data_IF_292525424860
#
_entry.id   IF_292525424860
#
_cell.length_a   1.000
_cell.length_b   1.000
_cell.length_c   1.000
_cell.angle_alpha   90.00
_cell.angle_beta   90.00
_cell.angle_gamma   90.00
#
_symmetry.space_group_name_H-M   'P 1'
#
loop_
_entity.id
_entity.type
_entity.pdbx_description
1 polymer ?
#
# COMPACT_ATOMS: atom_id res chain seq x y z
N UNK A 1 11.46 34.51 -42.16
CA UNK A 1 11.93 35.81 -42.96
C UNK A 1 11.23 36.56 -44.21
N UNK A 2 9.90 35.98 -44.41
CA UNK A 2 9.36 36.85 -45.25
C UNK A 2 8.04 37.65 -44.61
N UNK A 3 8.08 37.25 -43.09
CA UNK A 3 7.25 38.06 -42.48
C UNK A 3 7.44 39.02 -41.71
N UNK A 4 9.06 39.29 -41.54
CA UNK A 4 9.49 40.51 -40.73
C UNK A 4 10.24 41.58 -41.75
N UNK A 5 9.97 41.11 -43.20
CA UNK A 5 10.23 41.77 -44.82
C UNK A 5 8.44 42.77 -44.50
N UNK A 6 7.45 41.47 -44.71
CA UNK A 6 6.38 42.39 -45.22
C UNK A 6 5.98 43.19 -43.97
N UNK A 7 6.03 43.29 -42.25
CA UNK A 7 5.90 43.70 -41.15
C UNK A 7 7.18 45.39 -41.28
N UNK A 8 7.86 45.30 -42.15
CA UNK A 8 8.84 46.40 -41.83
C UNK A 8 8.51 47.70 -42.89
N UNK A 9 7.92 46.42 -44.78
CA UNK A 9 6.89 47.25 -45.36
C UNK A 9 5.99 47.96 -44.70
N UNK A 10 4.87 47.49 -44.00
CA UNK A 10 4.04 48.07 -43.60
C UNK A 10 4.64 48.82 -42.06
N UNK A 11 5.65 49.34 -41.74
CA UNK A 11 6.25 50.11 -40.66
C UNK A 11 6.28 51.20 -41.83
N UNK A 12 7.11 51.46 -42.70
CA UNK A 12 7.55 52.08 -43.75
C UNK A 12 6.66 53.03 -44.63
N UNK A 13 5.87 52.25 -44.78
CA UNK A 13 4.02 52.86 -45.14
C UNK A 13 3.22 54.08 -44.27
N UNK A 14 3.40 53.15 -43.09
CA UNK A 14 2.91 53.68 -41.76
C UNK A 14 3.57 55.33 -41.51
N UNK A 15 4.73 55.13 -41.46
CA UNK A 15 5.73 56.45 -41.30
C UNK A 15 5.59 57.26 -42.51
N UNK A 16 5.46 56.76 -43.51
CA UNK A 16 5.13 57.70 -44.52
C UNK A 16 3.89 58.30 -44.68
N UNK A 17 2.89 57.49 -44.40
CA UNK A 17 1.44 57.98 -43.57
C UNK A 17 1.16 59.27 -43.00
N UNK A 18 1.85 58.87 -42.03
CA UNK A 18 2.15 59.79 -40.62
C UNK A 18 2.33 61.21 -40.96
N UNK A 19 3.92 60.97 -41.69
CA UNK A 19 4.99 62.06 -42.17
C UNK A 19 3.71 63.33 -42.97
N UNK A 20 3.18 62.50 -44.34
CA UNK A 20 2.32 62.99 -45.23
C UNK A 20 1.34 63.67 -44.48
N UNK A 21 0.57 63.02 -42.84
CA UNK A 21 -0.20 63.68 -42.55
C UNK A 21 -0.22 65.24 -41.78
N UNK A 22 1.00 64.98 -41.00
CA UNK A 22 1.24 65.71 -39.95
C UNK A 22 1.74 67.57 -41.46
N UNK A 23 2.29 66.99 -42.37
CA UNK A 23 2.73 67.71 -43.53
C UNK A 23 1.93 69.01 -43.74
N UNK A 24 0.35 68.21 -44.26
CA UNK A 24 -0.62 68.90 -44.20
C UNK A 24 -1.89 69.07 -43.63
N UNK A 25 -1.71 68.24 -42.37
CA UNK A 25 -2.89 69.07 -41.07
C UNK A 25 -2.85 70.28 -41.15
N UNK A 26 -1.88 70.98 -41.34
CA UNK A 26 -2.22 72.14 -41.29
C UNK A 26 -2.80 73.23 -42.34
N UNK A 27 -2.45 73.47 -43.26
CA UNK A 27 -3.41 73.59 -44.96
C UNK A 27 -4.75 73.11 -44.56
N UNK A 28 -5.02 71.78 -44.15
CA UNK A 28 -6.42 71.48 -43.86
C UNK A 28 -7.53 72.25 -42.96
N UNK A 29 -6.76 72.21 -42.18
CA UNK A 29 -7.54 73.39 -40.99
C UNK A 29 -7.84 74.46 -41.30
N UNK A 30 -7.49 75.16 -42.14
CA UNK A 30 -7.48 76.31 -43.24
C UNK A 30 -8.47 76.29 -44.25
N UNK A 31 -8.95 75.00 -44.57
CA UNK A 31 -10.59 74.41 -45.86
C UNK A 31 -11.16 73.84 -45.12
N UNK A 32 -12.69 74.47 -44.11
CA UNK A 32 -13.12 73.66 -42.83
C UNK A 32 -14.27 73.15 -43.35
N UNK A 33 -14.41 72.31 -44.33
CA UNK A 33 -15.84 71.52 -44.52
C UNK A 33 -16.30 70.55 -43.64
N UNK A 34 -16.83 70.68 -42.81
CA UNK A 34 -16.90 69.22 -41.97
C UNK A 34 -17.47 67.64 -42.34
N UNK A 35 -17.66 67.81 -43.45
CA UNK A 35 -17.62 66.31 -44.41
C UNK A 35 -16.15 66.28 -44.65
N UNK A 36 -15.17 67.07 -45.01
CA UNK A 36 -14.03 66.47 -45.21
C UNK A 36 -13.08 66.00 -44.39
N UNK A 37 -13.48 66.76 -42.98
CA UNK A 37 -12.64 66.49 -41.97
C UNK A 37 -13.17 65.14 -41.18
N UNK A 38 -14.43 64.80 -41.32
CA UNK A 38 -14.95 63.37 -41.31
C UNK A 38 -14.69 62.39 -41.94
N UNK A 39 -14.35 62.29 -43.31
CA UNK A 39 -13.55 61.54 -44.05
C UNK A 39 -11.88 61.61 -44.13
N UNK A 40 -11.75 62.32 -43.47
CA UNK A 40 -10.05 61.84 -43.36
C UNK A 40 -9.64 61.47 -41.94
N UNK A 41 -10.69 61.84 -40.76
CA UNK A 41 -10.33 61.22 -39.46
C UNK A 41 -10.80 58.99 -39.80
N UNK A 42 -11.69 59.19 -40.32
CA UNK A 42 -12.40 57.77 -41.07
C UNK A 42 -11.33 57.30 -41.60
N UNK A 43 -10.59 57.92 -42.44
CA UNK A 43 -9.30 56.96 -43.35
C UNK A 43 -8.38 57.10 -42.19
N UNK A 44 -8.00 57.62 -41.09
CA UNK A 44 -6.74 57.50 -40.62
C UNK A 44 -6.83 56.46 -39.68
N UNK A 45 -8.43 56.43 -38.60
CA UNK A 45 -8.56 55.64 -37.87
C UNK A 45 -9.15 53.76 -38.07
N UNK A 46 -9.27 54.44 -39.46
CA UNK A 46 -10.06 52.56 -40.11
C UNK A 46 -9.07 51.79 -39.90
N UNK A 47 -8.21 52.03 -40.82
CA UNK A 47 -6.93 50.94 -40.51
C UNK A 47 -6.26 50.19 -39.54
N UNK A 48 -6.25 51.36 -38.33
CA UNK A 48 -5.91 51.06 -36.38
C UNK A 48 -7.38 50.36 -36.16
N UNK A 49 -8.65 50.72 -36.22
CA UNK A 49 -9.82 49.86 -35.90
C UNK A 49 -9.78 48.48 -36.35
N UNK A 50 -9.28 47.94 -37.69
CA UNK A 50 -9.34 46.75 -38.36
C UNK A 50 -8.28 46.02 -37.82
N UNK A 51 -6.95 46.40 -37.84
CA UNK A 51 -5.86 45.68 -37.44
C UNK A 51 -6.25 45.43 -35.62
N UNK A 52 -6.52 46.47 -34.51
CA UNK A 52 -7.06 46.24 -33.69
C UNK A 52 -8.32 45.15 -33.35
N UNK A 53 -9.60 44.85 -34.79
CA UNK A 53 -10.22 43.44 -34.85
C UNK A 53 -9.64 42.59 -34.65
N UNK A 54 -8.55 42.33 -36.26
CA UNK A 54 -7.80 41.73 -36.54
C UNK A 54 -7.17 40.78 -35.27
N UNK A 55 -6.31 41.98 -34.53
CA UNK A 55 -5.47 41.25 -33.41
C UNK A 55 -6.64 40.65 -32.53
N UNK A 56 -7.26 41.15 -32.06
CA UNK A 56 -8.52 40.74 -30.69
C UNK A 56 -8.91 39.28 -31.64
N UNK A 57 -9.33 39.07 -33.03
CA UNK A 57 -9.62 38.04 -33.23
C UNK A 57 -8.86 36.71 -33.38
N UNK A 58 -7.68 37.58 -33.44
CA UNK A 58 -6.42 36.02 -33.24
C UNK A 58 -5.88 36.04 -31.64
N UNK A 59 -6.08 36.32 -31.15
CA UNK A 59 -5.90 36.75 -30.01
C UNK A 59 -5.67 35.40 -29.44
N UNK A 60 -6.55 34.27 -29.74
CA UNK A 60 -6.43 32.90 -29.13
C UNK A 60 -4.40 32.07 -29.79
N UNK A 61 -4.26 32.28 -31.21
CA UNK A 61 -2.82 31.76 -31.58
C UNK A 61 -2.23 32.78 -31.27
N UNK A 62 -2.49 34.17 -30.96
CA UNK A 62 -1.17 34.96 -30.16
C UNK A 62 -0.59 34.54 -29.12
N UNK A 63 -1.62 34.19 -28.07
CA UNK A 63 -1.56 33.71 -27.15
C UNK A 63 -0.67 32.62 -26.51
N UNK A 64 -0.54 31.64 -27.85
CA UNK A 64 0.15 30.50 -27.64
C UNK A 64 1.21 31.04 -28.31
N UNK A 65 2.06 32.08 -28.90
CA UNK A 65 3.22 32.52 -29.41
C UNK A 65 3.92 33.24 -27.90
N UNK A 66 3.55 33.10 -26.47
CA UNK A 66 3.93 33.72 -25.43
C UNK A 66 5.43 33.39 -25.24
N UNK A 67 6.55 33.84 -25.39
CA UNK A 67 8.00 33.26 -25.25
C UNK A 67 8.31 32.47 -23.87
N UNK A 68 7.38 32.93 -22.94
CA UNK A 68 7.03 32.57 -21.74
C UNK A 68 6.07 31.21 -21.52
N UNK A 69 5.69 30.62 -22.30
CA UNK A 69 4.78 29.39 -22.03
C UNK A 69 5.78 28.68 -20.53
N UNK A 70 5.06 28.52 -19.56
CA UNK A 70 6.18 28.22 -18.43
C UNK A 70 6.62 27.05 -19.12
N UNK A 71 7.99 26.51 -18.47
CA UNK A 71 8.61 25.19 -19.32
C UNK A 71 7.54 24.11 -18.47
N UNK A 72 7.22 23.33 -19.61
CA UNK A 72 6.41 22.10 -18.96
C UNK A 72 7.27 21.49 -17.87
N UNK A 73 6.80 21.10 -16.72
CA UNK A 73 7.54 21.10 -15.79
C UNK A 73 7.79 19.28 -15.78
N UNK A 74 8.62 19.04 -16.07
CA UNK A 74 9.53 17.58 -16.90
C UNK A 74 9.63 16.66 -15.69
N UNK A 75 9.88 17.53 -13.96
CA UNK A 75 9.67 16.60 -13.15
C UNK A 75 8.30 16.46 -12.42
N UNK A 76 7.25 17.77 -13.02
CA UNK A 76 6.00 17.42 -11.97
C UNK A 76 6.04 18.37 -11.42
N UNK A 77 4.86 18.85 -10.66
CA UNK A 77 4.43 20.45 -9.99
C UNK A 77 4.36 20.36 -8.68
N UNK A 78 4.91 20.14 -7.54
CA UNK A 78 3.96 20.61 -6.05
C UNK A 78 2.95 21.12 -5.80
N UNK A 79 1.63 21.11 -5.71
CA UNK A 79 1.10 22.38 -5.34
C UNK A 79 -0.30 21.72 -4.07
N UNK A 80 -0.08 22.48 -3.06
CA UNK A 80 -0.92 22.04 -2.26
C UNK A 80 -2.32 21.91 -2.85
N UNK A 81 -2.83 20.36 -2.60
CA UNK A 81 -3.90 20.23 -2.86
C UNK A 81 -5.12 20.54 -2.71
N UNK A 82 -5.98 20.73 -3.65
CA UNK A 82 -7.59 21.77 -3.56
C UNK A 82 -8.52 20.31 -3.04
N UNK A 83 -9.80 20.92 -2.73
CA UNK A 83 -10.67 19.84 -2.85
C UNK A 83 -11.03 19.17 -3.61
N UNK A 84 -11.09 19.28 -4.82
CA UNK A 84 -11.18 18.73 -6.22
C UNK A 84 -10.11 17.67 -6.42
N UNK A 85 -9.03 17.86 -6.07
CA UNK A 85 -8.03 16.72 -6.30
C UNK A 85 -8.18 16.28 -4.98
N UNK A 86 -8.55 16.43 -4.00
CA UNK A 86 -8.55 15.45 -2.57
C UNK A 86 -9.81 13.95 -3.14
N UNK A 87 -11.10 14.88 -3.79
CA UNK A 87 -11.75 13.80 -4.40
C UNK A 87 -11.76 12.94 -4.99
N UNK A 88 -10.95 13.46 -6.26
CA UNK A 88 -10.39 12.92 -7.44
C UNK A 88 -9.44 11.77 -7.11
N UNK A 89 -8.98 12.09 -6.34
CA UNK A 89 -7.75 10.70 -5.70
C UNK A 89 -8.26 10.25 -4.84
N UNK A 90 -9.67 10.29 -4.04
CA UNK A 90 -9.94 9.36 -3.12
C UNK A 90 -9.86 9.59 -1.79
N UNK A 91 -9.29 10.82 -1.45
CA UNK A 91 -8.97 11.11 -0.03
C UNK A 91 -10.05 11.77 0.53
N UNK A 92 -11.54 11.35 0.28
CA UNK A 92 -12.49 11.99 0.68
C UNK A 92 -13.96 10.76 1.13
N UNK A 93 -13.60 9.41 0.82
CA UNK A 93 -13.83 7.96 1.26
C UNK A 93 -14.69 7.97 2.34
N UNK A 94 -15.59 7.20 2.42
CA UNK A 94 -16.19 7.09 3.50
C UNK A 94 -15.63 5.80 5.05
N UNK A 95 -14.66 4.82 4.07
CA UNK A 95 -14.32 4.13 4.79
C UNK A 95 -13.02 3.75 3.96
N UNK A 96 -11.92 3.04 4.81
CA UNK A 96 -10.67 2.67 4.27
C UNK A 96 -9.36 3.48 5.09
N UNK A 97 -8.45 3.97 4.63
CA UNK A 97 -7.41 4.08 5.99
C UNK A 97 -7.42 5.49 6.40
N UNK A 98 -7.47 6.35 7.90
CA UNK A 98 -7.47 7.51 8.34
C UNK A 98 -5.97 8.03 8.02
N UNK A 99 -5.92 8.84 6.75
CA UNK A 99 -4.48 9.53 7.28
C UNK A 99 -4.32 11.05 8.09
N UNK A 100 -5.75 11.52 8.11
CA UNK A 100 -5.51 13.21 9.29
C UNK A 100 -6.52 13.17 8.91
N UNK A 101 -6.65 14.80 9.26
CA UNK A 101 -7.73 15.99 9.33
C UNK A 101 -7.67 17.28 8.38
N UNK A 102 -7.92 17.89 7.65
CA UNK A 102 -8.16 19.17 7.37
C UNK A 102 -9.26 20.25 7.77
N UNK A 103 -9.36 21.15 7.32
CA UNK A 103 -9.65 22.00 7.65
C UNK A 103 -11.98 21.62 6.81
N UNK A 104 -11.49 20.89 6.09
CA UNK A 104 -12.98 20.49 5.67
C UNK A 104 -13.50 18.71 6.49
N UNK A 105 -13.10 18.28 7.11
CA UNK A 105 -13.11 16.98 7.60
C UNK A 105 -11.64 16.24 7.67
N UNK A 106 -12.14 15.24 7.98
CA UNK A 106 -10.94 13.67 7.64
C UNK A 106 -10.70 13.19 6.03
N UNK A 107 -9.04 13.10 6.29
CA UNK A 107 -9.01 12.52 4.72
C UNK A 107 -8.88 10.95 5.04
N UNK A 108 -9.49 10.39 4.07
CA UNK A 108 -9.74 8.76 4.47
C UNK A 108 -9.76 8.31 2.93
N UNK A 109 -8.48 7.50 2.98
CA UNK A 109 -7.66 6.69 1.79
C UNK A 109 -8.37 5.52 1.56
N UNK A 110 -9.90 5.42 0.51
CA UNK A 110 -10.01 4.51 0.28
C UNK A 110 -9.56 3.58 -1.08
N UNK A 111 -9.77 2.25 -0.34
CA UNK A 111 -8.84 0.96 -1.51
C UNK A 111 -8.32 0.17 -0.47
N UNK A 112 -7.31 -0.31 -1.17
CA UNK A 112 -6.38 -1.43 -0.31
C UNK A 112 -4.48 -1.23 -0.65
N UNK A 113 -4.63 0.02 -1.09
CA UNK A 113 -3.29 0.41 -0.83
C UNK A 113 -2.68 0.61 0.37
N UNK A 114 -1.03 -0.15 0.58
CA UNK A 114 -0.65 0.00 1.64
C UNK A 114 0.10 1.14 2.42
N UNK A 115 0.22 1.44 3.31
CA UNK A 115 0.74 2.83 3.89
C UNK A 115 2.28 2.23 4.28
N UNK A 116 3.16 3.76 4.61
CA UNK A 116 4.19 3.64 5.16
C UNK A 116 4.42 4.79 5.65
N UNK A 117 4.55 4.81 7.12
CA UNK A 117 4.39 6.04 7.84
C UNK A 117 6.15 6.29 8.49
N UNK A 118 7.10 6.80 8.12
CA UNK A 118 8.34 7.48 8.76
C UNK A 118 8.01 8.51 9.17
N UNK A 119 8.57 7.97 10.61
CA UNK A 119 8.43 9.38 11.92
C UNK A 119 9.82 8.61 13.06
N UNK A 120 10.38 9.61 13.72
CA UNK A 120 11.36 9.75 14.74
C UNK A 120 10.02 8.84 15.85
N UNK A 121 11.38 8.68 16.83
CA UNK A 121 10.24 8.46 18.66
C UNK A 121 9.72 9.25 19.11
N UNK A 122 8.87 9.41 19.41
CA UNK A 122 8.06 10.00 20.23
C UNK A 122 7.42 11.28 19.65
N UNK A 123 7.34 11.30 17.86
CA UNK A 123 6.76 11.98 17.47
C UNK A 123 5.00 11.70 17.11
N UNK A 124 4.44 10.96 17.84
CA UNK A 124 3.07 10.65 18.25
C UNK A 124 2.37 9.84 16.74
N UNK A 125 2.97 9.41 16.01
CA UNK A 125 2.95 7.78 15.35
C UNK A 125 1.55 6.91 15.66
N UNK A 126 1.90 6.58 17.26
CA UNK A 126 0.87 5.62 17.72
C UNK A 126 -0.70 6.48 17.68
N UNK A 127 -0.51 7.53 18.61
CA UNK A 127 -1.49 8.45 19.23
C UNK A 127 -1.77 9.19 17.54
N UNK A 128 -1.36 9.80 16.72
CA UNK A 128 -1.98 10.50 15.71
C UNK A 128 -2.61 9.71 14.28
N UNK A 129 -1.53 8.34 14.38
CA UNK A 129 -2.17 7.37 12.83
C UNK A 129 -2.96 6.05 13.87
N UNK A 130 -2.01 5.26 14.61
CA UNK A 130 -2.24 3.78 14.82
C UNK A 130 -3.78 3.88 15.00
N UNK A 131 -3.80 4.76 16.45
CA UNK A 131 -5.01 4.52 17.17
C UNK A 131 -6.30 5.17 16.51
N UNK A 132 -6.14 5.89 16.13
CA UNK A 132 -7.14 6.56 15.23
C UNK A 132 -7.52 5.71 14.01
N UNK A 133 -7.14 4.95 13.54
CA UNK A 133 -7.08 4.33 12.39
C UNK A 133 -7.63 2.58 13.17
N UNK A 134 -7.41 2.09 14.61
CA UNK A 134 -8.05 1.12 15.09
C UNK A 134 -8.96 1.42 15.66
N UNK A 135 -9.44 2.58 15.70
CA UNK A 135 -11.19 3.02 16.15
C UNK A 135 -12.22 3.41 15.32
N UNK A 136 -11.09 3.59 13.89
CA UNK A 136 -12.35 3.77 12.94
C UNK A 136 -12.42 3.06 11.97
N UNK A 137 -11.42 1.76 11.75
CA UNK A 137 -11.35 0.73 11.25
C UNK A 137 -12.54 -0.40 11.17
N UNK A 138 -13.68 -0.20 10.21
CA UNK A 138 -14.52 -1.89 10.47
C UNK A 138 -14.26 -2.93 10.49
N UNK A 139 -13.25 -3.10 9.67
CA UNK A 139 -13.01 -4.93 9.32
C UNK A 139 -12.13 -5.33 10.29
N UNK A 140 -11.61 -6.65 10.15
CA UNK A 140 -10.18 -7.43 11.02
C UNK A 140 -9.64 -6.58 10.80
N UNK A 141 -8.41 -6.81 11.98
CA UNK A 141 -7.27 -6.26 12.05
C UNK A 141 -5.94 -6.99 12.68
N UNK A 142 -5.05 -6.99 12.33
CA UNK A 142 -4.27 -8.08 12.80
C UNK A 142 -2.92 -6.70 13.29
N UNK A 143 -2.79 -6.54 14.89
CA UNK A 143 -2.03 -5.44 15.17
C UNK A 143 -0.74 -6.34 15.87
N UNK A 144 0.41 -5.61 15.58
CA UNK A 144 1.72 -6.39 16.36
C UNK A 144 1.99 -4.99 17.03
N UNK A 145 1.71 -5.04 18.50
CA UNK A 145 1.65 -4.38 20.10
C UNK A 145 2.49 -5.04 20.64
N UNK A 146 4.13 -4.47 20.34
CA UNK A 146 4.72 -4.80 21.66
C UNK A 146 4.57 -4.47 22.76
N UNK A 147 4.02 -3.25 23.38
CA UNK A 147 4.07 -2.61 24.63
C UNK A 147 2.41 -2.94 24.82
N UNK A 148 1.82 -3.52 24.17
CA UNK A 148 -0.25 -3.38 24.36
C UNK A 148 -0.64 -1.79 24.76
N UNK A 149 -0.11 -1.26 24.14
CA UNK A 149 -0.74 0.07 24.29
C UNK A 149 -1.67 0.45 23.02
N UNK A 150 -1.72 -0.13 22.42
CA UNK A 150 -2.75 -0.29 20.91
C UNK A 150 -3.86 -0.99 21.53
N UNK A 151 -3.62 -2.22 22.40
CA UNK A 151 -4.74 -3.08 22.97
C UNK A 151 -5.19 -2.39 23.99
N UNK A 152 -4.47 -1.93 24.91
CA UNK A 152 -5.21 -1.17 26.07
C UNK A 152 -6.38 0.15 25.28
N UNK A 153 -5.69 0.84 24.68
CA UNK A 153 -7.13 1.93 24.07
C UNK A 153 -7.50 1.37 23.18
N UNK A 154 -7.70 0.40 22.88
CA UNK A 154 -8.63 0.18 21.65
C UNK A 154 -9.46 -1.00 21.60
N UNK A 155 -9.19 -2.13 22.38
CA UNK A 155 -9.62 -2.98 22.69
C UNK A 155 -11.18 -2.87 22.92
N UNK A 156 -11.15 -2.43 24.21
CA UNK A 156 -12.63 -1.81 24.33
C UNK A 156 -13.35 -1.53 23.95
N UNK A 157 -13.49 -0.09 23.12
CA UNK A 157 -14.07 0.07 22.23
C UNK A 157 -14.50 -0.71 20.89
N UNK A 158 -13.56 -1.66 20.69
CA UNK A 158 -13.69 -2.43 19.16
C UNK A 158 -14.94 -3.23 19.62
N UNK A 159 -14.03 -4.04 20.58
CA UNK A 159 -15.62 -5.19 21.15
C UNK A 159 -16.86 -4.67 21.43
N UNK A 160 -16.90 -3.58 22.32
CA UNK A 160 -18.18 -2.75 22.70
C UNK A 160 -19.09 -1.95 22.17
N UNK A 161 -17.95 -1.49 21.18
CA UNK A 161 -18.85 -0.06 20.38
C UNK A 161 -19.02 -0.97 18.67
N UNK A 162 -18.37 -1.73 18.47
CA UNK A 162 -17.87 -2.14 17.26
C UNK A 162 -18.61 -3.79 16.77
N UNK A 163 -18.60 -4.52 18.46
CA UNK A 163 -19.20 -5.71 18.38
C UNK A 163 -18.16 -6.37 17.49
N UNK A 164 -16.99 -6.59 17.57
CA UNK A 164 -15.60 -7.23 17.12
C UNK A 164 -15.38 -7.91 18.13
N UNK A 165 -14.97 -9.65 17.91
CA UNK A 165 -14.26 -10.58 18.27
C UNK A 165 -12.71 -9.74 18.58
N UNK A 166 -11.78 -9.40 20.06
CA UNK A 166 -10.80 -9.07 20.25
C UNK A 166 -10.26 -10.49 21.15
N UNK A 167 -9.24 -10.72 19.77
CA UNK A 167 -7.83 -11.57 20.83
C UNK A 167 -6.48 -10.90 20.90
N UNK A 168 -6.01 -11.48 22.45
CA UNK A 168 -5.04 -10.90 22.77
C UNK A 168 -3.70 -12.15 22.55
N UNK A 169 -3.02 -12.32 21.63
CA UNK A 169 -2.24 -13.53 21.83
C UNK A 169 -0.65 -12.74 22.23
N UNK A 170 -0.30 -12.90 23.76
CA UNK A 170 0.88 -12.63 24.70
C UNK A 170 1.49 -13.84 25.28
N UNK A 171 1.57 -14.98 25.00
CA UNK A 171 2.52 -16.34 25.57
C UNK A 171 3.79 -15.81 26.36
N UNK A 172 4.21 -14.98 26.20
CA UNK A 172 5.30 -14.81 27.52
C UNK A 172 4.53 -13.41 28.01
N UNK A 173 3.30 -13.88 28.82
CA UNK A 173 2.78 -12.16 29.76
C UNK A 173 2.96 -13.44 31.02
N UNK A 174 3.67 -12.22 31.78
CA UNK A 174 3.74 -12.68 33.16
C UNK A 174 2.60 -12.82 34.32
N UNK A 175 1.58 -12.29 34.00
CA UNK A 175 -0.04 -12.57 34.58
C UNK A 175 -0.58 -13.69 33.99
N UNK A 176 0.08 -14.17 32.87
CA UNK A 176 -0.54 -15.27 32.19
C UNK A 176 -1.71 -15.13 31.44
N UNK A 177 -2.04 -13.44 31.37
CA UNK A 177 -3.03 -13.12 30.18
C UNK A 177 -2.66 -13.42 28.86
N UNK A 178 -3.45 -14.34 28.11
CA UNK A 178 -3.75 -14.53 26.72
C UNK A 178 -4.18 -15.47 26.46
N UNK A 179 -4.79 -15.23 24.98
CA UNK A 179 -5.59 -16.43 24.24
C UNK A 179 -4.67 -17.00 23.91
N UNK A 180 -5.18 -18.34 23.93
CA UNK A 180 -4.29 -19.93 23.68
C UNK A 180 -4.65 -20.05 22.19
N UNK A 181 -3.45 -20.51 21.50
CA UNK A 181 -3.75 -20.81 19.61
C UNK A 181 -2.78 -21.87 19.80
N UNK A 182 -3.89 -22.91 18.99
CA UNK A 182 -3.23 -24.27 18.73
C UNK A 182 -3.46 -24.09 16.89
N UNK A 183 -2.27 -24.73 16.55
CA UNK A 183 -1.96 -24.04 14.64
C UNK A 183 -2.49 -25.80 14.10
N UNK A 184 -2.64 -26.65 15.27
CA UNK A 184 -2.89 -28.41 14.64
C UNK A 184 -4.43 -28.50 14.80
N UNK A 185 -5.16 -27.76 15.81
CA UNK A 185 -6.83 -27.48 15.01
C UNK A 185 -6.95 -26.74 14.03
N UNK A 186 -6.38 -26.02 13.30
CA UNK A 186 -6.85 -25.15 11.79
C UNK A 186 -5.98 -26.40 10.68
N UNK A 187 -5.51 -27.78 10.69
CA UNK A 187 -4.63 -28.58 9.73
C UNK A 187 -6.40 -29.71 9.28
N UNK A 188 -6.40 -29.08 8.01
CA UNK A 188 -8.07 -30.02 7.05
C UNK A 188 -7.91 -31.45 7.62
N UNK A 189 -9.09 -31.76 7.53
CA UNK A 189 -9.39 -33.14 7.90
C UNK A 189 -9.60 -33.62 6.65
N UNK A 190 -9.36 -33.36 5.48
CA UNK A 190 -9.14 -34.32 3.70
C UNK A 190 -7.84 -34.57 3.74
N UNK A 191 -7.59 -35.97 3.57
CA UNK A 191 -6.37 -36.74 3.06
C UNK A 191 -5.62 -35.67 2.96
N UNK A 192 -5.78 -35.35 1.38
CA UNK A 192 -4.62 -34.50 0.59
C UNK A 192 -4.50 -33.28 1.24
N UNK A 193 -4.81 -32.50 1.73
CA UNK A 193 -4.64 -31.28 2.15
C UNK A 193 -4.15 -31.19 3.39
N UNK A 194 -4.53 -32.21 4.43
CA UNK A 194 -3.89 -32.71 5.85
C UNK A 194 -2.69 -32.76 5.88
N UNK A 195 -2.18 -33.20 4.71
CA UNK A 195 -0.49 -33.37 4.79
C UNK A 195 0.27 -31.68 4.51
N UNK A 196 -0.03 -31.11 3.25
CA UNK A 196 0.14 -29.52 3.04
C UNK A 196 0.19 -29.12 3.97
N UNK A 197 -0.99 -28.82 5.20
CA UNK A 197 -1.27 -28.20 5.67
C UNK A 197 -0.42 -28.24 7.03
N UNK A 198 -0.37 -29.85 7.92
CA UNK A 198 1.29 -29.99 8.61
C UNK A 198 2.74 -29.91 7.98
N UNK A 199 2.92 -29.92 6.84
CA UNK A 199 4.25 -29.47 6.23
C UNK A 199 4.79 -28.03 6.29
N UNK A 200 3.69 -27.58 5.92
CA UNK A 200 3.41 -25.54 6.27
C UNK A 200 4.09 -25.51 7.42
N UNK A 201 3.03 -25.83 8.76
CA UNK A 201 3.29 -25.67 10.02
C UNK A 201 4.94 -26.33 10.40
N UNK A 202 5.52 -27.48 9.63
CA UNK A 202 6.94 -28.12 10.30
C UNK A 202 7.76 -27.25 9.88
N UNK A 203 7.77 -26.30 8.27
CA UNK A 203 8.16 -25.64 7.99
C UNK A 203 8.76 -24.53 8.37
N UNK A 204 7.58 -23.63 9.05
CA UNK A 204 7.44 -22.72 9.94
C UNK A 204 8.33 -23.07 10.91
N UNK A 205 8.56 -23.83 11.96
CA UNK A 205 9.01 -24.68 13.27
C UNK A 205 10.89 -24.74 13.04
N UNK A 206 11.16 -25.35 11.37
CA UNK A 206 12.19 -25.83 10.94
C UNK A 206 12.68 -25.08 9.76
N UNK A 207 12.99 -23.72 9.57
CA UNK A 207 12.94 -23.05 8.20
C UNK A 207 14.19 -22.89 7.10
N UNK A 208 15.15 -23.59 7.63
CA UNK A 208 16.42 -23.90 6.88
C UNK A 208 16.75 -24.95 6.02
N UNK A 209 17.00 -25.20 4.86
CA UNK A 209 17.01 -26.20 4.19
C UNK A 209 18.11 -27.21 3.96
N UNK A 210 18.72 -27.36 4.82
CA UNK A 210 19.88 -27.98 5.42
C UNK A 210 19.71 -29.32 5.88
N UNK A 211 20.23 -30.41 5.69
CA UNK A 211 19.72 -32.12 5.98
C UNK A 211 19.39 -32.66 7.19
N UNK A 212 20.19 -31.78 8.28
CA UNK A 212 19.56 -31.93 9.85
C UNK A 212 18.16 -32.08 9.88
N UNK A 213 17.61 -30.33 9.66
CA UNK A 213 16.73 -29.93 9.40
C UNK A 213 15.65 -30.38 8.72
N UNK A 214 15.67 -30.78 7.57
CA UNK A 214 15.17 -31.84 6.78
C UNK A 214 14.58 -33.31 7.31
N UNK A 215 15.38 -33.50 7.77
CA UNK A 215 15.21 -35.08 8.19
C UNK A 215 14.28 -34.82 9.57
N UNK A 216 14.60 -33.80 10.59
CA UNK A 216 13.88 -33.64 11.79
C UNK A 216 12.43 -33.00 11.25
N UNK A 217 12.02 -32.48 10.63
CA UNK A 217 11.00 -31.96 10.03
C UNK A 217 10.07 -32.80 9.30
N UNK A 218 10.65 -34.29 8.55
CA UNK A 218 10.00 -35.32 8.56
C UNK A 218 9.57 -36.17 9.71
N UNK A 219 10.40 -36.38 10.69
CA UNK A 219 10.12 -36.47 11.79
C UNK A 219 8.83 -36.33 12.77
N UNK A 220 8.34 -34.46 12.33
CA UNK A 220 8.02 -33.65 13.45
C UNK A 220 6.71 -33.91 12.24
N UNK A 221 6.66 -34.05 11.05
CA UNK A 221 5.73 -34.16 10.24
C UNK A 221 4.78 -35.68 10.84
N UNK A 222 5.87 -36.74 10.56
CA UNK A 222 5.27 -37.79 10.97
C UNK A 222 4.78 -37.82 12.56
N UNK A 223 5.06 -37.56 13.12
CA UNK A 223 4.52 -36.82 14.48
C UNK A 223 3.19 -36.25 14.84
N UNK A 224 3.18 -35.30 14.01
CA UNK A 224 1.74 -34.33 13.74
C UNK A 224 0.77 -34.95 13.33
N UNK A 225 1.24 -35.82 12.24
CA UNK A 225 0.12 -36.34 11.48
C UNK A 225 -0.36 -37.54 12.63
N UNK A 226 0.43 -38.63 13.26
CA UNK A 226 0.12 -39.34 14.19
C UNK A 226 -0.70 -38.62 15.54
N UNK A 227 -0.59 -37.70 16.24
CA UNK A 227 -1.52 -37.33 17.23
C UNK A 227 -2.47 -37.08 16.43
N UNK A 228 -2.86 -36.40 15.13
CA UNK A 228 -3.96 -35.94 14.51
C UNK A 228 -4.92 -37.32 14.46
N UNK A 229 -4.62 -38.11 13.89
CA UNK A 229 -5.20 -39.51 13.23
C UNK A 229 -5.12 -39.71 15.18
N UNK A 230 -4.94 -40.05 16.18
CA UNK A 230 -4.88 -40.64 17.55
C UNK A 230 -5.75 -39.83 18.42
N UNK A 231 -6.96 -40.05 18.68
CA UNK A 231 -8.33 -39.52 19.39
C UNK A 231 -7.88 -39.48 20.98
N UNK A 232 -6.89 -40.17 21.38
CA UNK A 232 -6.91 -40.15 22.92
C UNK A 232 -5.68 -39.83 23.66
N UNK A 233 -5.12 -38.54 22.39
CA UNK A 233 -3.76 -37.50 22.65
C UNK A 233 -4.33 -36.18 22.69
N UNK A 234 -3.51 -35.69 23.60
CA UNK A 234 -4.05 -34.09 23.23
C UNK A 234 -3.33 -33.73 21.89
N UNK A 235 -4.08 -32.95 20.68
CA UNK A 235 -3.64 -32.38 19.34
C UNK A 235 -2.64 -30.99 19.93
N UNK A 236 -1.43 -31.04 20.00
CA UNK A 236 -0.90 -29.76 20.17
C UNK A 236 0.57 -30.27 20.03
N UNK A 237 1.62 -28.98 19.89
CA UNK A 237 3.02 -29.04 20.35
C UNK A 237 3.30 -29.34 21.41
N UNK A 238 2.88 -29.53 22.40
CA UNK A 238 3.27 -29.80 23.63
C UNK A 238 3.47 -31.25 23.99
N UNK A 239 2.53 -32.28 23.28
CA UNK A 239 2.73 -33.68 22.74
C UNK A 239 3.47 -33.80 22.08
N UNK A 240 3.69 -33.37 20.76
CA UNK A 240 4.96 -33.54 19.89
C UNK A 240 6.30 -33.47 20.36
N UNK A 241 6.23 -32.34 21.56
CA UNK A 241 7.80 -32.12 22.09
C UNK A 241 7.86 -33.39 23.11
N UNK A 242 6.71 -33.81 24.14
CA UNK A 242 6.52 -34.85 25.06
C UNK A 242 6.75 -36.14 23.95
N UNK A 243 6.46 -36.37 22.78
CA UNK A 243 6.94 -37.64 21.86
C UNK A 243 8.20 -37.45 21.71
N UNK A 244 9.17 -36.78 21.45
CA UNK A 244 10.63 -36.46 21.23
C UNK A 244 11.33 -36.44 22.06
N UNK A 245 11.08 -35.79 23.32
CA UNK A 245 12.00 -35.94 24.94
C UNK A 245 10.99 -37.32 25.77
N UNK A 246 10.07 -38.25 25.20
CA UNK A 246 10.26 -39.63 25.61
C UNK A 246 11.59 -40.02 26.21
N UNK A 247 11.71 -40.78 27.11
CA UNK A 247 12.91 -41.57 28.01
C UNK A 247 13.31 -42.48 26.70
N UNK A 248 12.64 -42.84 26.43
CA UNK A 248 13.45 -43.68 24.96
C UNK A 248 12.31 -43.23 23.59
N UNK A 249 12.62 -42.67 22.50
CA UNK A 249 11.90 -41.88 22.15
C UNK A 249 11.26 -43.01 20.85
N UNK A 250 12.99 -43.96 20.28
CA UNK A 250 12.91 -45.26 19.51
C UNK A 250 11.85 -46.17 19.60
N UNK A 251 11.95 -46.41 20.86
CA UNK A 251 11.03 -47.84 21.57
C UNK A 251 9.63 -47.39 21.41
N UNK A 252 9.26 -45.95 21.74
CA UNK A 252 8.05 -45.44 21.53
C UNK A 252 7.33 -45.04 20.56
N UNK A 253 8.49 -44.33 19.04
CA UNK A 253 7.68 -44.41 18.21
C UNK A 253 7.63 -45.99 17.46
N UNK A 254 8.34 -46.73 17.64
CA UNK A 254 8.13 -48.14 16.92
C UNK A 254 6.62 -48.89 17.08
N UNK A 255 6.18 -48.72 19.34
CA UNK A 255 5.59 -48.83 19.34
C UNK A 255 4.04 -48.41 18.57
N UNK A 256 4.52 -47.08 18.32
CA UNK A 256 3.30 -46.56 17.35
C UNK A 256 2.78 -46.78 16.09
N UNK A 257 3.79 -47.16 15.20
CA UNK A 257 3.73 -47.92 14.23
C UNK A 257 3.30 -48.87 14.51
N UNK A 258 3.55 -49.81 14.93
CA UNK A 258 3.02 -51.50 15.38
C UNK A 258 1.59 -51.25 16.05
N UNK A 259 1.31 -50.73 16.73
CA UNK A 259 -0.07 -50.48 17.10
C UNK A 259 -1.30 -49.46 16.77
N UNK A 260 -0.81 -48.68 15.64
CA UNK A 260 -1.43 -47.86 15.03
C UNK A 260 -0.91 -47.68 13.56
N UNK A 261 -0.19 -48.07 13.04
CA UNK A 261 0.69 -48.02 11.97
C UNK A 261 -0.26 -48.09 10.47
N UNK A 262 -1.89 -49.03 10.60
CA UNK A 262 -2.87 -48.91 9.97
C UNK A 262 -4.15 -47.83 9.93
N UNK A 263 -3.89 -47.10 10.89
CA UNK A 263 -5.23 -45.98 11.47
C UNK A 263 -4.27 -44.33 11.20
N UNK A 264 -2.97 -44.63 10.77
CA UNK A 264 -2.45 -43.18 10.76
C UNK A 264 -2.06 -42.61 9.05
N UNK A 265 -2.26 -41.73 9.12
CA UNK A 265 -1.85 -41.15 7.74
C UNK A 265 -0.61 -41.56 7.13
N UNK A 266 -0.42 -42.65 5.54
CA UNK A 266 0.26 -43.55 5.44
C UNK A 266 1.76 -42.87 5.63
N UNK A 267 1.96 -41.13 4.70
CA UNK A 267 3.24 -39.77 5.11
C UNK A 267 4.05 -40.56 6.37
N UNK A 268 2.49 -40.66 7.61
CA UNK A 268 3.22 -40.56 8.72
C UNK A 268 3.88 -42.09 9.11
N UNK A 269 3.43 -43.02 8.62
CA UNK A 269 4.19 -44.35 9.00
C UNK A 269 5.81 -44.44 8.28
N UNK A 270 5.70 -43.55 6.94
CA UNK A 270 6.85 -43.76 6.14
C UNK A 270 7.40 -42.85 6.35
N UNK A 271 7.62 -41.65 7.56
CA UNK A 271 8.47 -40.27 7.90
C UNK A 271 9.38 -41.49 9.20
N UNK A 272 8.21 -41.63 10.16
CA UNK A 272 8.60 -42.70 11.11
C UNK A 272 9.35 -43.72 11.26
N UNK A 273 9.17 -44.51 10.36
CA UNK A 273 9.36 -46.12 9.65
C UNK A 273 11.55 -45.45 9.18
N UNK A 274 11.22 -44.15 8.18
CA UNK A 274 12.46 -44.00 7.31
C UNK A 274 13.45 -43.71 8.94
N UNK A 275 12.76 -42.59 9.84
CA UNK A 275 13.59 -42.27 10.94
C UNK A 275 14.33 -43.81 11.93
N UNK A 276 13.61 -44.58 12.40
CA UNK A 276 13.80 -45.99 12.90
C UNK A 276 14.68 -46.88 12.04
N UNK A 277 14.75 -46.57 10.57
CA UNK A 277 16.04 -47.26 9.77
C UNK A 277 17.03 -46.96 9.95
N UNK A 278 17.48 -45.63 10.50
CA UNK A 278 18.27 -44.91 10.49
C UNK A 278 20.21 -45.59 11.70
N UNK A 279 20.66 -44.91 11.04
CA UNK A 279 22.14 -45.55 12.17
C UNK A 279 21.57 -44.50 13.66
N UNK A 280 22.09 -45.16 14.87
CA UNK A 280 21.90 -44.89 15.84
C UNK A 280 22.59 -43.24 16.01
N UNK A 281 23.71 -43.12 15.47
CA UNK A 281 23.88 -41.46 15.52
C UNK A 281 23.61 -40.75 14.24
N UNK A 282 22.79 -40.82 13.75
CA UNK A 282 21.77 -40.53 12.97
C UNK A 282 20.98 -39.87 13.65
N UNK A 283 20.31 -41.10 13.84
CA UNK A 283 18.63 -40.80 14.82
C UNK A 283 18.58 -39.62 16.40
N UNK A 284 20.12 -39.66 16.96
CA UNK A 284 20.23 -39.01 17.36
C UNK A 284 20.32 -37.54 17.01
N UNK A 285 21.33 -37.18 16.12
CA UNK A 285 21.24 -36.24 15.68
C UNK A 285 19.84 -35.52 14.82
N UNK A 286 19.04 -36.61 14.43
CA UNK A 286 17.81 -35.55 13.82
C UNK A 286 16.88 -35.47 15.35
N UNK A 287 17.30 -36.27 16.07
CA UNK A 287 16.24 -35.48 17.79
C UNK A 287 17.08 -34.42 18.38
N UNK A 288 18.30 -34.51 18.04
CA UNK A 288 18.59 -32.78 18.91
C UNK A 288 18.02 -31.85 17.84
N UNK A 289 18.27 -31.97 16.82
CA UNK A 289 17.88 -30.71 15.82
C UNK A 289 16.60 -30.68 15.98
N UNK A 290 15.34 -31.84 15.98
CA UNK A 290 13.92 -31.50 16.41
C UNK A 290 13.78 -31.20 17.49
N UNK A 291 14.71 -31.31 18.58
CA UNK A 291 14.22 -30.71 19.96
C UNK A 291 15.54 -29.18 20.44
N UNK A 292 16.11 -28.89 19.23
CA UNK A 292 16.60 -27.40 19.34
C UNK A 292 15.45 -26.42 18.81
#
# INVERSE_FOLDING_TARGET
KNLLKQLASLWEYLEYYWKIWWKYRAKLELHSNNYFELKLKVATFLPFTIISIILFLFRAPIMDFRPFKPKEKIHGDAKWAEEKDKKKSGLRSKTGMLLGRDNKGFLIAGGYQHALLFAPTGSGKGVGFVIPNLLFWQDSVIVHDIKLENYEHTSGYRAIKMKQRVFLWNPASPDGISHCYNPLDFVSRKMGQMVDDVQKIANLLLPEQEFWQNEARSLIVGIMLYLIADKSKIKSFGEVVRTLRSDDVVYNLAVILDTMGKDIHPVAYMNIAAFLQKADKERSGVISTANS
#
